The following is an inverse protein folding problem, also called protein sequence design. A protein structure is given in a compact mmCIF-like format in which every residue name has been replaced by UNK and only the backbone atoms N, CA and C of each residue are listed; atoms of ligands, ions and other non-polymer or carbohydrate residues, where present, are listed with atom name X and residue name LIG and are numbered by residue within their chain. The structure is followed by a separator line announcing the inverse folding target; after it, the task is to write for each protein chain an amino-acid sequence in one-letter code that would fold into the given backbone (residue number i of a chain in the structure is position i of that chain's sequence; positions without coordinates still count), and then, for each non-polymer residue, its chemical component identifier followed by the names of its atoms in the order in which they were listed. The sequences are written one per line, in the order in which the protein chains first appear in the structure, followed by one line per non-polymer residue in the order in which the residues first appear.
data_IF_786628723640
#
_entry.id   IF_786628723640
#
_cell.length_a   1.000
_cell.length_b   1.000
_cell.length_c   1.000
_cell.angle_alpha   90.00
_cell.angle_beta   90.00
_cell.angle_gamma   90.00
#
_symmetry.space_group_name_H-M   'P 1'
#
loop_
_entity.id
_entity.type
_entity.pdbx_description
1 polymer ?
#
# COMPACT_ATOMS: atom_id res chain seq x y z
N UNK A 1 -19.63 -8.36 -10.32
CA UNK A 1 -19.26 -7.15 -9.42
C UNK A 1 -18.20 -7.60 -8.80
N UNK A 2 -16.92 -6.30 -9.16
CA UNK A 2 -15.70 -6.62 -8.69
C UNK A 2 -15.70 -6.28 -7.07
N UNK A 3 -14.93 -7.40 -6.01
CA UNK A 3 -14.75 -7.01 -4.93
C UNK A 3 -13.47 -6.71 -4.40
N UNK A 4 -13.89 -5.57 -3.80
CA UNK A 4 -12.16 -5.07 -3.27
C UNK A 4 -12.31 -5.12 -1.41
N UNK A 5 -10.95 -4.85 -1.20
CA UNK A 5 -10.58 -4.84 -0.06
C UNK A 5 -9.61 -3.95 0.72
N UNK A 6 -9.83 -2.54 1.35
CA UNK A 6 -9.06 -1.81 1.69
C UNK A 6 -8.32 -2.26 2.95
N UNK A 7 -6.84 -2.21 2.87
CA UNK A 7 -5.89 -2.41 4.03
C UNK A 7 -5.69 -1.66 4.76
N UNK A 8 -5.74 -1.14 5.79
CA UNK A 8 -5.25 -0.12 6.54
C UNK A 8 -4.01 0.39 7.28
N UNK A 9 -3.07 0.77 7.07
CA UNK A 9 -1.96 1.37 7.93
C UNK A 9 -2.32 1.55 9.33
N UNK A 10 -2.56 0.56 10.84
CA UNK A 10 -2.74 1.31 11.50
C UNK A 10 -2.78 2.45 12.41
N UNK A 11 -1.46 3.37 11.99
CA UNK A 11 -1.10 4.08 12.66
C UNK A 11 -1.91 5.45 11.84
N UNK A 12 -2.69 5.16 10.41
CA UNK A 12 -3.53 5.86 9.37
C UNK A 12 -4.71 5.72 9.37
N UNK A 13 -5.19 4.73 10.78
CA UNK A 13 -6.49 4.07 10.25
C UNK A 13 -7.41 5.25 10.76
N UNK A 14 -7.40 5.98 11.23
CA UNK A 14 -7.69 6.99 12.25
C UNK A 14 -8.26 8.34 11.10
N UNK A 15 -7.51 8.45 10.19
CA UNK A 15 -7.55 9.31 9.29
C UNK A 15 -8.97 9.97 8.76
N UNK A 16 -9.65 11.12 9.46
CA UNK A 16 -11.48 10.89 8.87
C UNK A 16 -11.69 11.48 7.64
N UNK A 17 -10.39 11.95 6.50
CA UNK A 17 -10.79 12.23 5.27
C UNK A 17 -11.03 10.60 4.09
N UNK A 18 -10.01 9.80 5.25
CA UNK A 18 -10.13 7.82 4.47
C UNK A 18 -11.37 7.46 4.82
N UNK A 19 -11.41 7.77 6.23
CA UNK A 19 -13.05 7.46 6.61
C UNK A 19 -14.02 8.03 6.19
N UNK A 20 -14.22 8.81 5.62
CA UNK A 20 -15.52 9.68 4.82
C UNK A 20 -15.28 9.29 3.28
N UNK A 21 -14.11 9.12 3.02
CA UNK A 21 -14.05 8.66 1.51
C UNK A 21 -14.43 7.49 1.27
N UNK A 22 -14.24 6.12 2.17
CA UNK A 22 -14.72 5.01 2.19
C UNK A 22 -16.09 4.94 1.82
N UNK A 23 -16.73 5.70 2.66
CA UNK A 23 -18.34 5.33 3.25
C UNK A 23 -18.46 6.06 1.78
N UNK A 24 -18.31 7.04 1.59
CA UNK A 24 -18.64 7.69 0.36
C UNK A 24 -18.70 6.52 -0.98
N UNK A 25 -17.72 5.94 -1.14
CA UNK A 25 -17.68 4.32 -2.25
C UNK A 25 -18.79 3.61 -1.97
N UNK A 26 -19.09 3.49 -0.51
CA UNK A 26 -19.96 1.96 -0.24
C UNK A 26 -21.33 3.20 0.07
N UNK A 27 -21.59 3.89 -0.29
CA UNK A 27 -23.09 4.55 -0.41
C UNK A 27 -23.34 4.73 -2.14
N UNK A 28 -22.41 4.80 -3.09
CA UNK A 28 -22.75 4.69 -4.35
C UNK A 28 -22.69 3.06 -4.85
N UNK A 29 -22.37 2.24 -4.20
CA UNK A 29 -23.13 0.58 -3.92
C UNK A 29 -21.62 -0.03 -4.54
N UNK A 30 -20.29 0.08 -4.19
CA UNK A 30 -18.84 -0.23 -4.11
C UNK A 30 -18.77 -1.71 -2.73
N UNK A 31 -18.84 -2.49 -3.82
CA UNK A 31 -18.70 -3.55 -2.01
C UNK A 31 -17.25 -3.79 -1.68
N UNK A 32 -16.71 -2.70 -0.97
CA UNK A 32 -15.19 -2.08 -0.29
C UNK A 32 -15.65 -2.58 1.18
N UNK A 33 -14.53 -3.87 1.55
CA UNK A 33 -14.09 -4.24 3.08
C UNK A 33 -13.29 -3.34 3.02
N UNK A 34 -13.19 -3.53 4.58
CA UNK A 34 -11.96 -2.65 5.47
C UNK A 34 -11.11 -3.34 6.49
N UNK A 35 -9.83 -3.56 6.18
CA UNK A 35 -9.00 -4.26 7.53
C UNK A 35 -8.09 -3.45 7.72
N UNK A 36 -7.22 -3.97 8.86
CA UNK A 36 -6.84 -2.43 9.54
C UNK A 36 -4.87 -3.17 10.07
N UNK A 37 -3.85 -3.09 9.57
CA UNK A 37 -2.76 -3.75 10.62
C UNK A 37 -2.80 -3.66 11.72
N UNK A 38 -2.46 -3.93 12.58
CA UNK A 38 -1.88 -3.33 14.00
C UNK A 38 -0.32 -3.98 13.96
N UNK A 39 -0.20 -5.38 13.79
CA UNK A 39 1.33 -5.81 13.92
C UNK A 39 2.02 -6.39 12.71
N UNK A 40 3.41 -6.40 13.06
CA UNK A 40 4.02 -7.11 11.90
C UNK A 40 3.53 -8.41 11.42
N UNK A 41 3.60 -8.93 10.32
CA UNK A 41 2.90 -9.96 9.53
C UNK A 41 1.20 -9.54 9.12
N UNK A 42 0.49 -8.97 9.55
CA UNK A 42 -0.89 -8.57 9.77
C UNK A 42 -0.87 -8.22 7.97
N UNK A 43 -0.03 -7.67 7.18
CA UNK A 43 0.39 -7.43 5.62
C UNK A 43 0.03 -9.23 4.99
N UNK A 44 0.66 -9.60 5.81
CA UNK A 44 0.75 -11.07 5.34
C UNK A 44 -0.59 -11.44 5.31
N UNK A 45 -0.65 -11.93 6.52
CA UNK A 45 -2.39 -12.52 6.27
C UNK A 45 -3.29 -11.90 5.90
N UNK A 46 -3.17 -10.53 5.85
CA UNK A 46 -4.31 -10.18 5.27
C UNK A 46 -4.51 -9.98 3.71
N UNK A 47 -3.53 -9.67 3.01
CA UNK A 47 -3.66 -10.72 1.90
C UNK A 47 -3.49 -12.00 1.57
N UNK A 48 -2.83 -12.90 2.16
CA UNK A 48 -3.44 -14.35 1.86
C UNK A 48 -5.06 -14.31 1.91
N UNK A 49 -5.92 -13.80 3.06
CA UNK A 49 -7.10 -14.00 3.59
C UNK A 49 -8.20 -13.09 1.88
N UNK A 50 -7.19 -11.78 1.94
CA UNK A 50 -8.44 -11.12 0.54
C UNK A 50 -7.94 -12.50 -0.30
N UNK A 51 -7.11 -13.37 -1.14
CA UNK A 51 -7.05 -14.03 -1.94
C UNK A 51 -7.86 -15.20 -1.82
N UNK A 52 -7.65 -15.56 -0.75
CA UNK A 52 -8.63 -16.99 -0.67
C UNK A 52 -10.45 -16.09 -0.32
N UNK A 53 -10.56 -15.43 0.25
CA UNK A 53 -12.30 -14.85 -0.12
C UNK A 53 -12.65 -14.45 -1.44
N UNK A 54 -11.50 -14.20 -2.29
CA UNK A 54 -11.61 -14.31 -3.58
C UNK A 54 -11.80 -12.90 -3.97
N UNK A 55 -11.42 -12.20 -3.21
CA UNK A 55 -11.50 -10.54 -3.60
C UNK A 55 -10.40 -10.15 -4.71
N UNK A 56 -10.89 -9.31 -5.66
CA UNK A 56 -9.90 -9.21 -6.88
C UNK A 56 -9.33 -8.21 -7.08
N UNK A 57 -9.40 -6.74 -5.98
CA UNK A 57 -8.66 -5.74 -5.70
C UNK A 57 -7.91 -5.54 -4.12
N UNK A 58 -6.73 -5.55 -3.88
CA UNK A 58 -6.60 -4.92 -2.84
C UNK A 58 -5.94 -3.46 -2.63
N UNK A 59 -6.60 -2.30 -1.95
CA UNK A 59 -6.15 -0.95 -2.26
C UNK A 59 -5.25 -0.93 -0.22
N UNK A 60 -4.00 -0.78 -1.04
CA UNK A 60 -3.16 -0.48 0.20
C UNK A 60 -2.96 1.45 0.86
N UNK A 61 -4.00 1.55 2.22
CA UNK A 61 -3.84 2.93 2.48
C UNK A 61 -2.39 2.91 3.31
N UNK A 62 -1.41 3.32 2.93
CA UNK A 62 -0.59 3.39 3.62
C UNK A 62 0.80 4.70 2.63
N UNK A 63 1.89 4.45 3.39
CA UNK A 63 3.23 4.66 2.70
C UNK A 63 4.11 3.52 1.81
N UNK A 64 5.36 4.45 1.29
CA UNK A 64 6.11 3.09 0.49
C UNK A 64 6.48 1.90 1.64
N UNK A 65 6.65 1.82 2.73
CA UNK A 65 6.59 0.60 3.58
C UNK A 65 5.57 -0.23 3.48
N UNK A 66 4.37 0.32 3.73
CA UNK A 66 3.69 -0.34 3.44
C UNK A 66 2.79 -1.39 2.12
N UNK A 67 3.42 -0.50 1.04
CA UNK A 67 2.92 -0.99 -0.24
C UNK A 67 4.07 -2.01 -0.55
N UNK A 68 5.31 -1.82 0.09
CA UNK A 68 6.49 -2.85 -0.08
C UNK A 68 6.10 -4.01 0.59
N UNK A 69 5.63 -4.21 1.67
CA UNK A 69 5.33 -5.31 2.53
C UNK A 69 3.70 -6.03 1.85
N UNK A 70 2.83 -5.10 1.17
CA UNK A 70 1.66 -6.18 0.10
C UNK A 70 2.81 -7.21 -1.07
N UNK A 71 3.66 -6.11 -1.65
CA UNK A 71 4.04 -6.28 -2.62
C UNK A 71 5.10 -8.10 -2.41
N UNK A 72 5.29 -7.67 -1.03
CA UNK A 72 6.10 -8.82 -0.44
C UNK A 72 5.50 -9.95 -0.59
N UNK A 73 4.12 -9.74 0.39
CA UNK A 73 3.14 -10.70 0.59
C UNK A 73 2.45 -11.36 -0.55
N UNK A 74 2.30 -10.72 -1.92
CA UNK A 74 1.31 -10.95 -3.25
C UNK A 74 2.58 -12.13 -3.58
N UNK A 75 3.62 -11.76 -3.45
CA UNK A 75 5.40 -12.70 -4.22
C UNK A 75 4.72 -13.98 -3.45
N UNK A 76 4.28 -14.12 -2.16
CA UNK A 76 4.09 -15.79 -1.90
C UNK A 76 3.03 -16.55 -2.47
N UNK A 77 1.87 -15.42 -3.15
CA UNK A 77 0.96 -16.32 -3.69
C UNK A 77 1.71 -16.54 -5.10
N UNK A 78 0.68 -17.58 -5.41
CA UNK A 78 0.79 -18.40 -6.99
C UNK A 78 0.56 -17.02 -7.54
N UNK A 79 0.76 -16.69 -9.10
CA UNK A 79 0.42 -15.52 -10.06
C UNK A 79 -1.45 -15.83 -10.26
N UNK A 80 -1.43 -16.57 -10.14
CA UNK A 80 -3.19 -16.64 -11.07
C UNK A 80 -4.08 -16.12 -9.58
N UNK A 81 -3.43 -16.58 -8.36
CA UNK A 81 -4.55 -16.30 -7.08
C UNK A 81 -4.10 -14.66 -6.49
N UNK A 82 -3.11 -13.98 -7.16
CA UNK A 82 -2.65 -12.67 -6.46
C UNK A 82 -3.60 -11.29 -6.86
N UNK A 83 -4.66 -11.24 -6.28
CA UNK A 83 -5.26 -10.03 -6.26
C UNK A 83 -4.46 -8.68 -6.99
N UNK A 84 -5.13 -7.68 -7.55
CA UNK A 84 -4.83 -6.41 -7.94
C UNK A 84 -4.15 -5.57 -7.16
N UNK A 85 -3.62 -4.67 -7.19
CA UNK A 85 -2.81 -3.90 -6.12
C UNK A 85 -3.00 -2.60 -6.54
N UNK A 86 -3.84 -1.80 -5.47
CA UNK A 86 -3.91 -0.34 -5.75
C UNK A 86 -3.34 0.41 -4.55
N UNK A 87 -2.81 1.59 -4.97
CA UNK A 87 -2.32 2.49 -3.44
C UNK A 87 -3.67 3.68 -3.02
N UNK A 88 -3.26 3.98 -2.15
CA UNK A 88 -4.05 5.60 -1.73
C UNK A 88 -2.70 5.79 -0.49
N UNK A 89 -1.95 6.81 -1.01
CA UNK A 89 -0.94 7.01 -0.48
C UNK A 89 -1.18 7.92 0.72
N UNK A 90 -0.92 7.38 2.08
CA UNK A 90 -0.42 8.60 3.17
C UNK A 90 0.63 8.26 3.71
N UNK A 91 1.60 7.91 2.96
CA UNK A 91 3.05 7.87 3.91
C UNK A 91 3.61 9.84 3.74
N UNK A 92 5.05 9.89 3.96
CA UNK A 92 5.12 11.05 4.22
C UNK A 92 6.09 11.68 2.60
N UNK A 93 6.72 10.45 1.73
CA UNK A 93 7.50 10.47 0.81
C UNK A 93 6.56 10.07 -0.58
N UNK A 94 5.91 8.67 -0.13
CA UNK A 94 5.18 8.21 -1.28
C UNK A 94 5.79 8.11 -2.69
N UNK A 95 7.02 7.67 -2.50
CA UNK A 95 7.70 8.22 -3.68
C UNK A 95 7.16 6.93 -5.38
N UNK A 96 6.58 5.70 -4.64
CA UNK A 96 5.69 4.92 -6.00
C UNK A 96 4.58 6.13 -6.22
N UNK A 97 4.15 6.62 -5.81
CA UNK A 97 2.40 7.11 -5.86
C UNK A 97 2.73 7.96 -6.96
N UNK A 98 3.88 9.05 -6.47
CA UNK A 98 4.63 10.48 -7.00
C UNK A 98 4.78 9.79 -8.34
N UNK A 99 5.96 8.64 -8.64
CA UNK A 99 6.49 8.35 -9.61
C UNK A 99 5.21 7.82 -11.21
N UNK A 100 4.50 7.31 -10.33
CA UNK A 100 3.09 6.50 -10.94
C UNK A 100 1.84 7.74 -11.58
N UNK A 101 2.24 9.08 -11.08
CA UNK A 101 1.13 9.94 -11.14
C UNK A 101 -0.39 9.51 -10.64
N UNK A 102 0.14 8.85 -9.43
CA UNK A 102 -1.36 8.24 -8.11
C UNK A 102 -1.93 9.49 -7.50
N UNK A 103 -3.00 10.27 -7.26
CA UNK A 103 -3.21 11.37 -6.75
C UNK A 103 -3.00 11.57 -5.37
N UNK A 104 -2.40 12.42 -4.56
CA UNK A 104 -2.20 12.23 -3.43
C UNK A 104 -3.61 12.71 -2.56
N UNK A 105 -4.39 13.28 -2.66
CA UNK A 105 -5.93 13.47 -2.29
C UNK A 105 -6.29 12.29 -1.84
N UNK A 106 -6.84 11.92 -0.59
CA UNK A 106 -7.41 10.36 -0.80
C UNK A 106 -8.12 10.24 -1.11
N UNK A 107 -9.39 10.78 -1.32
CA UNK A 107 -11.14 10.81 -2.50
C UNK A 107 -10.58 10.28 -3.98
N UNK A 108 -9.68 11.22 -4.82
CA UNK A 108 -9.23 10.92 -5.80
C UNK A 108 -8.16 9.66 -5.85
N UNK A 109 -7.32 9.33 -5.35
CA UNK A 109 -6.70 8.55 -4.98
C UNK A 109 -7.74 7.22 -4.84
N UNK A 110 -8.65 6.83 -3.86
CA UNK A 110 -9.76 5.61 -3.80
C UNK A 110 -10.54 5.55 -5.24
N UNK A 111 -10.95 6.73 -5.66
CA UNK A 111 -11.48 6.91 -7.21
C UNK A 111 -10.70 6.11 -8.18
N UNK A 112 -9.34 6.33 -8.46
CA UNK A 112 -8.70 5.66 -8.94
C UNK A 112 -8.74 4.26 -8.67
N UNK A 113 -8.37 3.68 -7.38
CA UNK A 113 -7.98 2.77 -7.02
C UNK A 113 -9.24 1.84 -7.42
N UNK A 114 -10.77 1.99 -7.36
CA UNK A 114 -11.83 1.42 -7.69
C UNK A 114 -11.87 1.46 -9.11
N UNK A 115 -11.75 2.54 -9.87
CA UNK A 115 -11.83 2.33 -10.99
C UNK A 115 -11.31 2.68 -12.15
N UNK A 116 -9.87 2.68 -11.92
CA UNK A 116 -8.62 2.87 -12.60
C UNK A 116 -9.10 1.31 -13.53
N UNK A 117 -7.79 1.83 -14.47
CA UNK A 117 -7.12 0.72 -15.19
C UNK A 117 -5.82 -0.02 -14.36
N UNK A 118 -5.86 -1.28 -14.50
CA UNK A 118 -4.71 -2.30 -14.12
C UNK A 118 -3.86 -2.30 -14.94
N UNK A 119 -2.18 -2.25 -14.53
CA UNK A 119 -1.28 -2.43 -15.28
C UNK A 119 -0.09 -3.41 -14.53
N UNK A 120 0.47 -3.74 -15.82
CA UNK A 120 1.80 -5.05 -15.29
C UNK A 120 2.70 -3.94 -14.67
N UNK A 121 3.21 -4.23 -13.85
CA UNK A 121 4.64 -3.28 -13.19
C UNK A 121 5.78 -4.56 -12.40
N UNK A 122 6.90 -3.93 -13.06
CA UNK A 122 7.88 -5.05 -12.87
C UNK A 122 8.55 -4.73 -11.17
N UNK A 123 8.91 -5.60 -10.51
CA UNK A 123 9.45 -5.57 -9.49
C UNK A 123 10.65 -6.62 -8.74
N UNK A 124 11.98 -6.15 -8.56
CA UNK A 124 12.87 -6.09 -8.08
C UNK A 124 12.85 -7.53 -7.05
N UNK A 125 13.43 -8.57 -7.28
CA UNK A 125 13.46 -9.69 -6.07
C UNK A 125 14.90 -9.93 -5.98
N UNK A 126 15.77 -9.41 -4.43
CA UNK A 126 16.92 -10.03 -4.01
C UNK A 126 16.70 -10.74 -3.07
N UNK A 127 17.30 -11.98 -3.13
CA UNK A 127 17.36 -13.23 -2.36
C UNK A 127 15.78 -13.70 -1.71
N UNK A 128 15.55 -13.11 -0.93
CA UNK A 128 13.65 -13.42 -0.26
C UNK A 128 13.19 -12.41 -0.28
N UNK A 129 13.40 -11.01 -0.57
CA UNK A 129 12.80 -9.93 -0.36
C UNK A 129 12.23 -8.91 -1.85
N UNK A 130 11.11 -8.78 -1.86
CA UNK A 130 11.02 -7.98 -2.94
C UNK A 130 11.00 -6.47 -2.99
N UNK A 131 10.91 -5.77 -4.27
CA UNK A 131 11.77 -3.88 -3.90
C UNK A 131 10.87 -3.24 -4.93
N UNK A 132 10.08 -2.35 -4.95
CA UNK A 132 9.07 -2.02 -5.51
C UNK A 132 9.71 -0.31 -6.14
N UNK A 133 10.21 0.45 -5.43
CA UNK A 133 10.84 1.42 -5.48
C UNK A 133 12.12 1.28 -5.42
N UNK A 134 13.00 1.44 -4.34
CA UNK A 134 14.07 1.96 -4.13
C UNK A 134 15.10 0.46 -3.48
N UNK A 135 16.07 -0.09 -3.70
CA UNK A 135 17.09 -0.77 -2.91
C UNK A 135 18.31 -0.25 -2.61
N UNK A 136 18.81 0.38 -1.66
CA UNK A 136 20.00 0.80 -1.34
C UNK A 136 21.26 0.23 -0.93
N UNK A 137 22.42 0.09 -1.41
CA UNK A 137 23.21 -0.42 -0.53
C UNK A 137 24.65 0.66 -0.46
N UNK A 138 25.47 0.00 0.48
CA UNK A 138 26.64 0.86 0.89
C UNK A 138 25.83 1.83 1.57
N UNK A 139 27.07 3.54 1.62
CA UNK A 139 26.58 4.54 2.60
C UNK A 139 25.36 4.63 2.80
N UNK A 140 25.02 4.75 1.69
CA UNK A 140 23.09 5.30 1.89
C UNK A 140 22.20 4.85 2.69
N UNK A 141 22.68 3.20 2.69
CA UNK A 141 22.20 2.16 3.02
C UNK A 141 21.89 2.53 4.77
N UNK A 142 23.22 2.33 5.22
CA UNK A 142 23.56 3.02 6.22
C UNK A 142 23.21 4.41 6.86
N UNK A 143 23.29 5.26 6.44
CA UNK A 143 22.77 6.29 6.94
C UNK A 143 21.04 6.09 7.47
N UNK A 144 20.05 5.50 5.61
CA UNK A 144 18.76 5.31 5.99
C UNK A 144 18.37 4.09 6.94
N UNK A 145 19.13 3.03 7.76
CA UNK A 145 19.13 2.38 8.39
C UNK A 145 19.03 2.81 10.31
N UNK A 146 20.07 3.79 10.14
CA UNK A 146 20.58 4.53 11.60
C UNK A 146 19.28 5.75 11.49
N UNK A 147 18.72 6.70 10.67
CA UNK A 147 18.10 7.50 10.87
C UNK A 147 17.01 7.05 11.64
N UNK A 148 16.27 7.35 12.91
CA UNK A 148 15.38 7.01 13.93
C UNK A 148 14.11 7.49 13.19
N UNK A 149 13.10 6.70 13.45
CA UNK A 149 11.53 6.94 12.85
C UNK A 149 11.21 8.31 13.21
N UNK A 150 11.16 8.92 14.31
CA UNK A 150 10.85 10.10 14.68
C UNK A 150 12.07 11.58 13.95
N UNK A 151 12.65 11.12 13.78
CA UNK A 151 13.39 12.12 12.61
C UNK A 151 12.90 11.79 11.31
N UNK A 152 13.05 10.89 10.75
CA UNK A 152 12.26 10.30 9.39
C UNK A 152 11.06 11.06 9.70
N UNK A 153 10.13 11.13 10.38
CA UNK A 153 8.49 12.07 10.42
C UNK A 153 8.59 13.03 10.32
N UNK A 154 9.68 14.13 11.33
CA UNK A 154 9.79 15.19 11.19
C UNK A 154 10.69 15.75 9.96
N UNK A 155 11.40 15.50 9.22
CA UNK A 155 11.98 16.01 8.31
C UNK A 155 11.76 15.62 6.63
N UNK A 156 10.87 14.43 6.73
CA UNK A 156 10.44 13.80 5.75
C UNK A 156 11.84 13.21 4.88
N UNK A 157 11.33 13.50 3.68
CA UNK A 157 11.95 13.24 2.30
C UNK A 157 13.77 13.94 2.83
N UNK A 158 13.95 14.56 3.51
CA UNK A 158 15.36 15.50 3.69
C UNK A 158 15.94 14.80 5.03
N UNK A 159 15.70 13.66 5.43
CA UNK A 159 16.34 12.62 6.50
C UNK A 159 17.14 12.20 6.21
N UNK A 160 17.06 11.98 4.98
CA UNK A 160 18.32 10.99 4.10
C UNK A 160 19.51 11.71 3.26
#
# INVERSE_FOLDING_TARGET
MKRFRAILNGKKAGEPALREAIFAMREQGTPLEVRVTWESADMLRLVEEASQDGIERILVAGGDGSLNEAVNALDTLAHEQRPELAVIPMGTANDFATANRIPTTIAAALELAIHGQTHQIDYVKANNRCFINVAAAGFGAEITAETPIELKNFLGGGAY
#
